data_IF_109292710530
#
_entry.id   IF_109292710530
#
_cell.length_a   1.000
_cell.length_b   1.000
_cell.length_c   1.000
_cell.angle_alpha   90.00
_cell.angle_beta   90.00
_cell.angle_gamma   90.00
#
_symmetry.space_group_name_H-M   'P 1'
#
loop_
_entity.id
_entity.type
_entity.pdbx_description
1 polymer ?
#
# COMPACT_ATOMS: atom_id res chain seq x y z
N UNK A 1 -5.26 14.73 -6.14
CA UNK A 1 -4.88 13.34 -5.99
C UNK A 1 -5.89 12.64 -6.06
N UNK A 2 -5.72 10.93 -6.33
CA UNK A 2 -6.45 10.33 -5.30
C UNK A 2 -5.77 9.52 -4.06
N UNK A 3 -7.02 8.96 -3.05
CA UNK A 3 -6.57 8.18 -1.95
C UNK A 3 -5.60 7.56 -2.52
N UNK A 4 -5.72 6.56 -3.51
CA UNK A 4 -5.17 5.32 -3.68
C UNK A 4 -3.19 5.69 -4.04
N UNK A 5 -3.31 6.99 -5.11
CA UNK A 5 -2.00 7.19 -5.23
C UNK A 5 -1.41 7.75 -3.81
N UNK A 6 -1.75 8.10 -3.47
CA UNK A 6 -1.33 8.54 -2.15
C UNK A 6 -1.12 7.49 -1.13
N UNK A 7 -2.15 6.66 -1.18
CA UNK A 7 -1.68 5.73 -0.37
C UNK A 7 -0.28 4.31 -0.70
N UNK A 8 -0.58 4.45 -2.38
CA UNK A 8 0.84 3.66 -2.72
C UNK A 8 2.04 4.46 -2.94
N UNK A 9 2.27 6.22 -2.66
CA UNK A 9 3.26 6.52 -2.43
C UNK A 9 3.54 6.21 -1.22
N UNK A 10 2.75 6.22 -0.21
CA UNK A 10 3.29 5.79 1.22
C UNK A 10 3.67 4.54 1.69
N UNK A 11 3.26 3.28 0.85
CA UNK A 11 3.77 2.06 0.58
C UNK A 11 5.00 1.83 0.25
N UNK A 12 5.24 2.96 -0.97
CA UNK A 12 6.69 2.54 -1.54
C UNK A 12 7.56 3.26 -0.76
N UNK A 13 7.38 4.41 -0.36
CA UNK A 13 8.17 5.40 0.70
C UNK A 13 8.97 4.28 1.63
N UNK A 14 7.73 3.77 2.61
CA UNK A 14 8.50 3.38 3.83
C UNK A 14 9.04 2.16 3.02
N UNK A 15 8.50 1.26 1.72
CA UNK A 15 9.30 0.32 1.71
C UNK A 15 11.09 0.38 1.19
N UNK A 16 10.86 1.51 0.63
CA UNK A 16 12.03 2.14 0.27
C UNK A 16 13.17 2.34 1.55
N UNK A 17 12.61 2.26 2.36
CA UNK A 17 13.06 3.37 3.71
C UNK A 17 13.66 1.43 4.62
N UNK A 18 12.71 1.16 4.37
CA UNK A 18 13.46 -0.94 4.61
C UNK A 18 14.00 -1.63 3.57
N UNK A 19 14.51 -1.01 2.29
CA UNK A 19 15.57 -1.80 1.49
C UNK A 19 14.73 -2.23 0.64
N UNK A 20 13.60 -1.93 0.34
CA UNK A 20 12.41 -2.75 -0.70
C UNK A 20 12.55 -1.95 -2.28
N UNK A 21 13.10 -2.39 -3.63
CA UNK A 21 12.61 -1.49 -4.40
C UNK A 21 10.71 -1.88 -4.87
N UNK A 22 10.31 -1.09 -5.67
CA UNK A 22 8.92 -0.93 -5.60
C UNK A 22 8.77 -2.33 -6.93
N UNK A 23 9.38 -2.90 -7.39
CA UNK A 23 9.25 -3.79 -8.76
C UNK A 23 9.39 -5.46 -7.39
N UNK A 24 10.17 -5.19 -6.12
CA UNK A 24 10.21 -6.05 -5.56
C UNK A 24 8.73 -6.10 -4.00
N UNK A 25 8.41 -4.88 -3.89
CA UNK A 25 7.25 -5.17 -3.62
C UNK A 25 5.64 -5.18 -3.85
N UNK A 26 5.83 -4.95 -5.28
CA UNK A 26 4.77 -5.56 -6.25
C UNK A 26 4.96 -6.85 -6.23
N UNK A 27 5.94 -7.66 -6.73
CA UNK A 27 6.22 -9.19 -6.93
C UNK A 27 5.91 -9.71 -5.17
N UNK A 28 6.66 -9.14 -4.48
CA UNK A 28 5.45 -9.81 -2.75
C UNK A 28 4.19 -9.90 -2.74
N UNK A 29 3.82 -9.01 -3.50
CA UNK A 29 2.28 -8.78 -3.59
C UNK A 29 1.56 -9.60 -4.85
N UNK A 30 2.11 -10.09 -5.34
CA UNK A 30 1.51 -10.95 -6.96
C UNK A 30 1.42 -10.28 -7.53
N UNK A 31 1.71 -9.14 -7.85
CA UNK A 31 1.18 -8.42 -8.57
C UNK A 31 2.52 -7.59 -9.78
N UNK A 32 2.12 -7.37 -10.77
CA UNK A 32 3.55 -7.00 -12.02
C UNK A 32 3.61 -6.02 -11.72
N UNK A 33 5.40 -5.45 -11.91
CA UNK A 33 5.40 -3.84 -11.41
C UNK A 33 4.62 -3.30 -12.39
N UNK A 34 4.70 -3.51 -13.79
CA UNK A 34 4.06 -2.60 -14.48
C UNK A 34 2.11 -1.93 -13.82
N UNK A 35 1.78 -3.33 -13.49
CA UNK A 35 0.97 -2.84 -12.79
C UNK A 35 0.65 -1.83 -12.02
N UNK A 36 1.42 -1.60 -10.82
CA UNK A 36 1.89 -1.07 -9.61
C UNK A 36 2.35 0.46 -10.54
N UNK A 37 3.20 0.57 -11.28
CA UNK A 37 2.98 2.16 -12.05
C UNK A 37 2.14 2.84 -12.71
N UNK A 38 1.46 1.77 -13.31
CA UNK A 38 0.05 2.04 -14.32
C UNK A 38 -0.72 2.37 -12.81
N UNK A 39 -0.72 1.39 -11.47
CA UNK A 39 -1.96 2.24 -10.54
C UNK A 39 -1.36 3.85 -10.03
N UNK A 40 -0.11 3.73 -9.97
CA UNK A 40 0.32 5.06 -9.34
C UNK A 40 -0.43 6.41 -10.02
N UNK A 41 -0.08 6.19 -11.37
CA UNK A 41 -0.57 7.37 -12.92
C UNK A 41 -2.06 7.41 -12.85
N UNK A 42 -2.93 6.16 -12.72
CA UNK A 42 -3.82 6.73 -12.45
C UNK A 42 -4.77 6.18 -11.94
N UNK A 43 -4.11 5.94 -10.91
CA UNK A 43 -5.02 6.16 -9.07
C UNK A 43 -6.07 5.06 -8.99
N UNK A 44 -6.03 4.24 -9.89
CA UNK A 44 -7.11 3.02 -9.87
C UNK A 44 -6.43 1.60 -9.53
N UNK A 45 -6.82 0.96 -8.13
CA UNK A 45 -6.63 -0.59 -8.13
C UNK A 45 -7.33 -0.84 -7.04
N UNK A 46 -7.99 -1.96 -7.10
CA UNK A 46 -8.59 -2.52 -6.17
C UNK A 46 -8.28 -2.72 -4.80
N UNK A 47 -9.13 -2.70 -3.52
CA UNK A 47 -8.75 -2.31 -2.62
C UNK A 47 -7.98 -3.64 -2.08
N UNK A 48 -8.15 -5.24 -2.13
CA UNK A 48 -7.65 -6.35 -1.79
C UNK A 48 -6.10 -6.04 -2.20
N UNK A 49 -5.47 -5.77 -3.71
CA UNK A 49 -4.36 -5.23 -4.03
C UNK A 49 -3.71 -4.14 -3.02
N UNK A 50 -4.26 -3.20 -3.12
CA UNK A 50 -3.78 -2.38 -2.32
C UNK A 50 -3.69 -2.71 -0.62
N UNK A 51 -4.30 -3.29 -0.13
CA UNK A 51 -4.07 -3.99 0.85
C UNK A 51 -3.06 -4.68 1.05
N UNK A 52 -2.75 -5.83 0.10
CA UNK A 52 -1.65 -6.92 0.44
C UNK A 52 -0.38 -6.23 -0.21
N UNK A 53 -0.55 -5.06 -0.92
CA UNK A 53 1.09 -3.76 -1.22
C UNK A 53 1.19 -3.74 0.27
N UNK A 54 0.63 -3.06 0.92
CA UNK A 54 0.60 -2.78 2.31
C UNK A 54 1.11 -3.45 3.11
N UNK A 55 0.50 -4.64 3.50
CA UNK A 55 1.24 -5.53 4.60
C UNK A 55 2.34 -5.90 4.00
N UNK A 56 2.85 -5.98 2.90
CA UNK A 56 4.25 -6.34 2.49
C UNK A 56 5.30 -5.50 3.06
N UNK A 57 4.99 -4.50 3.39
CA UNK A 57 5.60 -3.44 4.52
C UNK A 57 5.55 -3.29 5.48
N UNK A 58 4.63 -3.72 5.85
CA UNK A 58 4.28 -3.85 7.67
C UNK A 58 3.28 -3.27 8.11
N UNK A 59 2.34 -2.52 6.79
CA UNK A 59 1.30 -1.65 7.00
C UNK A 59 -0.01 -2.13 6.78
N UNK A 60 -1.10 -1.67 6.93
CA UNK A 60 -2.33 -2.53 7.02
C UNK A 60 -3.74 -1.23 6.82
N UNK A 61 -4.26 -1.71 5.87
CA UNK A 61 -5.45 -0.32 5.62
C UNK A 61 -6.40 -0.02 6.94
N UNK A 62 -6.66 0.84 6.72
CA UNK A 62 -7.60 1.01 7.96
C UNK A 62 -8.70 2.29 7.24
N UNK A 63 -9.57 2.63 7.47
CA UNK A 63 -10.65 3.43 7.54
C UNK A 63 -10.98 4.39 8.83
N UNK A 64 -10.85 5.38 8.57
CA UNK A 64 -10.93 6.37 9.69
C UNK A 64 -11.65 7.60 8.94
N UNK A 65 -13.04 7.75 9.81
CA UNK A 65 -13.80 8.83 9.23
C UNK A 65 -14.07 7.92 7.59
N UNK A 66 -13.93 9.42 6.93
CA UNK A 66 -14.83 8.40 5.71
C UNK A 66 -13.54 8.19 4.78
N UNK A 67 -12.24 8.37 4.98
CA UNK A 67 -11.02 8.15 4.22
C UNK A 67 -10.55 7.02 4.65
N UNK A 68 -9.85 5.78 3.78
CA UNK A 68 -9.00 4.76 4.19
C UNK A 68 -7.53 5.83 4.57
N UNK A 69 -6.75 4.69 5.22
CA UNK A 69 -5.35 5.35 5.75
C UNK A 69 -4.74 4.32 6.11
N UNK A 70 -3.57 4.48 5.99
CA UNK A 70 -2.34 3.16 6.24
C UNK A 70 -1.99 3.20 7.75
N UNK A 71 -2.06 2.34 8.69
CA UNK A 71 -1.78 2.45 9.71
C UNK A 71 -0.28 0.77 9.97
N UNK A 72 0.45 1.18 10.76
CA UNK A 72 1.35 0.35 11.13
C UNK A 72 0.87 -0.90 11.74
N UNK A 73 0.94 -1.94 10.78
CA UNK A 73 0.96 -3.00 12.16
C UNK A 73 1.58 -3.20 13.27
N UNK A 74 0.93 -2.74 14.21
CA UNK A 74 1.47 -2.95 15.40
C UNK A 74 0.48 -3.46 17.21
N UNK A 75 1.10 -4.64 16.96
CA UNK A 75 0.29 -5.35 18.38
C UNK A 75 -1.09 -5.58 17.89
N UNK A 76 -1.60 -5.12 16.38
CA UNK A 76 -2.96 -5.58 16.25
C UNK A 76 -3.94 -5.45 16.96
N UNK A 77 -3.98 -3.96 17.18
CA UNK A 77 -5.11 -3.41 18.25
C UNK A 77 -5.56 -2.06 17.49
N UNK A 78 -6.20 -2.27 15.99
CA UNK A 78 -7.02 -1.36 15.10
C UNK A 78 -8.14 -1.48 15.71
N UNK A 79 -8.74 -2.27 16.12
CA UNK A 79 -9.91 -2.23 16.33
C UNK A 79 -10.20 -2.11 18.23
N UNK A 80 -9.55 -1.56 19.03
CA UNK A 80 -9.54 -1.90 20.24
C UNK A 80 -11.39 -0.94 20.96
#
# INVERSE_FOLDING_TARGET
>A
MSATTELLTQIITLGRQKGLKQQHIARRARLHPESLSRAKKSGDMHVSSLDELARVVGLKLALVSDQPVIEKIDKGTLFE
#
